data_IF_727962354210
#
_entry.id   IF_727962354210
#
_cell.length_a   1.000
_cell.length_b   1.000
_cell.length_c   1.000
_cell.angle_alpha   90.00
_cell.angle_beta   90.00
_cell.angle_gamma   90.00
#
_symmetry.space_group_name_H-M   'P 1'
#
loop_
_entity.id
_entity.type
_entity.pdbx_description
1 polymer ?
#
# COMPACT_ATOMS: atom_id res chain seq x y z
N UNK A 1 22.04 43.53 -5.43
CA UNK A 1 20.82 43.34 -4.91
C UNK A 1 19.85 43.35 -6.27
N UNK A 2 19.56 41.90 -6.38
CA UNK A 2 18.99 41.74 -7.43
C UNK A 2 18.22 40.08 -7.20
N UNK A 3 17.19 39.78 -6.75
CA UNK A 3 16.02 38.91 -7.00
C UNK A 3 15.67 38.93 -8.33
N UNK A 4 16.31 37.40 -9.28
CA UNK A 4 15.45 37.78 -10.46
C UNK A 4 15.46 36.01 -10.44
N UNK A 5 13.16 36.29 -11.07
CA UNK A 5 13.16 34.79 -11.47
C UNK A 5 12.58 33.70 -10.27
N UNK A 6 11.25 33.54 -9.70
CA UNK A 6 10.66 32.87 -9.40
C UNK A 6 10.48 31.55 -10.78
N UNK A 7 11.03 30.81 -10.76
CA UNK A 7 10.11 29.69 -11.51
C UNK A 7 9.96 28.58 -10.60
N UNK A 8 8.88 28.63 -10.48
CA UNK A 8 7.94 27.95 -9.39
C UNK A 8 7.73 26.52 -10.00
N UNK A 9 8.35 26.14 -10.52
CA UNK A 9 7.62 24.74 -11.47
C UNK A 9 8.87 23.55 -10.98
N UNK A 10 8.95 22.64 -10.50
CA UNK A 10 9.89 21.77 -9.50
C UNK A 10 9.00 20.78 -8.61
N UNK A 11 7.79 19.81 -8.77
CA UNK A 11 7.75 19.00 -7.79
C UNK A 11 7.75 18.76 -6.83
N UNK A 12 6.68 18.87 -6.31
CA UNK A 12 5.53 18.91 -5.27
C UNK A 12 6.09 17.08 -4.87
N UNK A 13 7.43 16.89 -4.11
CA UNK A 13 7.05 16.14 -3.31
C UNK A 13 7.41 14.57 -4.03
N UNK A 14 8.42 13.65 -3.66
CA UNK A 14 9.10 12.29 -4.70
C UNK A 14 8.38 11.64 -3.57
N UNK A 15 6.88 11.20 -3.63
CA UNK A 15 5.84 10.33 -3.22
C UNK A 15 6.46 9.44 -4.77
N UNK A 16 7.89 8.04 -3.87
CA UNK A 16 7.75 7.03 -4.62
C UNK A 16 6.55 6.42 -4.85
N UNK A 17 6.45 6.03 -6.21
CA UNK A 17 5.01 5.45 -6.86
C UNK A 17 5.16 4.57 -5.67
N UNK A 18 3.95 3.80 -4.74
CA UNK A 18 3.74 2.29 -3.72
C UNK A 18 4.21 1.42 -4.68
N UNK A 19 5.07 0.34 -4.08
CA UNK A 19 5.35 -0.84 -4.67
C UNK A 19 4.33 -1.79 -4.98
N UNK A 20 3.77 -2.65 -5.61
CA UNK A 20 2.98 -3.50 -6.08
C UNK A 20 2.47 -4.29 -4.79
N UNK A 21 3.41 -4.36 -3.95
CA UNK A 21 3.39 -5.00 -2.06
C UNK A 21 2.64 -3.98 -1.13
N UNK A 22 2.81 -2.71 -1.54
CA UNK A 22 2.80 -2.31 -0.92
C UNK A 22 1.08 -1.29 -1.29
N UNK A 23 0.53 -1.68 -2.26
CA UNK A 23 -0.81 -1.19 -2.82
C UNK A 23 -1.47 -2.36 -1.90
N UNK A 24 -1.10 -3.59 -2.44
CA UNK A 24 -1.74 -4.56 -2.27
C UNK A 24 -2.20 -4.88 -0.79
N UNK A 25 -1.20 -4.46 0.07
CA UNK A 25 -1.20 -4.43 1.54
C UNK A 25 -2.21 -3.74 2.06
N UNK A 26 -2.57 -2.13 1.49
CA UNK A 26 -2.94 -1.31 1.60
C UNK A 26 -4.85 -1.86 1.50
N UNK A 27 -4.95 -2.24 0.03
CA UNK A 27 -5.99 -2.96 -0.38
C UNK A 27 -6.87 -4.14 0.43
N UNK A 28 -5.85 -4.65 0.85
CA UNK A 28 -5.98 -6.23 1.56
C UNK A 28 -6.57 -6.20 2.90
N UNK A 29 -5.42 -5.18 3.57
CA UNK A 29 -6.03 -4.43 4.87
C UNK A 29 -7.36 -3.90 4.91
N UNK A 30 -7.49 -2.92 4.41
CA UNK A 30 -8.64 -2.18 3.65
C UNK A 30 -10.34 -3.00 3.62
N UNK A 31 -9.72 -4.08 3.01
CA UNK A 31 -10.83 -5.18 2.79
C UNK A 31 -11.01 -6.11 4.04
N UNK A 32 -9.56 -6.28 4.72
CA UNK A 32 -10.08 -7.36 6.25
C UNK A 32 -11.00 -6.67 7.72
N UNK A 33 -10.42 -5.12 6.98
CA UNK A 33 -10.89 -4.29 7.97
C UNK A 33 -12.02 -4.28 7.82
N UNK A 34 -12.77 -3.97 6.78
CA UNK A 34 -14.16 -3.30 6.48
C UNK A 34 -14.74 -4.82 6.47
N UNK A 35 -14.45 -5.88 6.49
CA UNK A 35 -15.23 -7.52 6.67
C UNK A 35 -14.98 -7.71 7.98
N UNK A 36 -13.80 -7.17 9.28
CA UNK A 36 -14.28 -7.57 10.57
C UNK A 36 -14.59 -6.48 11.39
N UNK A 37 -15.10 -5.02 10.60
CA UNK A 37 -16.02 -4.14 11.02
C UNK A 37 -18.19 -4.25 11.07
N UNK A 38 -17.43 -5.24 9.93
CA UNK A 38 -19.28 -5.85 9.08
C UNK A 38 -19.57 -7.00 10.43
N UNK A 39 -18.66 -7.96 10.50
CA UNK A 39 -18.41 -8.70 11.71
C UNK A 39 -18.57 -8.26 13.15
N UNK A 40 -18.38 -7.27 13.41
CA UNK A 40 -18.85 -6.84 14.55
C UNK A 40 -16.94 -7.11 15.67
N UNK A 41 -16.40 -7.60 14.86
CA UNK A 41 -15.16 -8.34 15.23
C UNK A 41 -14.11 -7.93 15.35
N UNK A 42 -13.12 -7.48 16.36
CA UNK A 42 -11.93 -6.91 17.05
C UNK A 42 -10.87 -7.05 15.88
N UNK A 43 -10.95 -5.98 14.66
CA UNK A 43 -9.70 -6.83 13.90
C UNK A 43 -8.64 -6.18 14.52
N UNK A 44 -7.72 -7.47 14.51
CA UNK A 44 -6.34 -7.15 14.93
C UNK A 44 -5.57 -7.11 13.82
N UNK A 45 -4.98 -5.97 13.83
CA UNK A 45 -3.97 -5.02 12.75
C UNK A 45 -3.04 -5.84 12.54
N UNK A 46 -2.12 -6.68 13.29
CA UNK A 46 -1.24 -7.50 13.69
C UNK A 46 -1.44 -9.15 12.78
N UNK A 47 -2.42 -9.15 12.97
CA UNK A 47 -2.96 -10.87 12.68
C UNK A 47 -3.15 -10.39 11.04
N UNK A 48 -4.04 -9.21 10.49
CA UNK A 48 -4.65 -9.18 9.14
C UNK A 48 -3.57 -9.08 8.64
N UNK A 49 -2.47 -8.22 8.77
CA UNK A 49 -0.89 -7.90 8.14
C UNK A 49 -0.63 -9.02 7.59
N UNK A 50 0.09 -10.10 8.75
CA UNK A 50 0.56 -11.29 8.56
C UNK A 50 -0.46 -11.89 7.36
N UNK A 51 -1.51 -12.24 8.00
CA UNK A 51 -2.26 -13.26 6.61
C UNK A 51 -2.50 -12.54 5.60
N UNK A 52 -2.44 -10.90 5.32
CA UNK A 52 -2.23 -10.37 3.93
C UNK A 52 -0.56 -10.70 3.28
N UNK A 53 0.30 -10.72 4.07
CA UNK A 53 1.67 -11.11 3.37
C UNK A 53 1.88 -12.35 3.27
N UNK A 54 1.04 -13.31 3.80
CA UNK A 54 1.24 -14.86 3.34
C UNK A 54 0.51 -14.65 2.15
N UNK A 55 -0.60 -14.08 1.96
CA UNK A 55 -1.41 -13.79 1.02
C UNK A 55 -0.59 -13.61 -0.73
N UNK A 56 -0.40 -12.42 -0.17
CA UNK A 56 0.86 -11.60 -0.86
C UNK A 56 1.78 -12.82 -1.86
N UNK A 57 2.51 -13.85 -1.23
CA UNK A 57 3.24 -14.87 -1.85
C UNK A 57 2.68 -15.13 -2.66
N UNK A 58 1.31 -15.54 -2.73
CA UNK A 58 0.30 -16.38 -3.67
C UNK A 58 -0.32 -15.37 -4.85
N UNK A 59 -0.26 -14.98 -4.18
CA UNK A 59 -1.13 -13.36 -5.24
C UNK A 59 -0.59 -12.86 -6.49
N UNK A 60 -2.12 -13.19 -7.69
CA UNK A 60 -1.25 -13.31 -8.99
C UNK A 60 -0.66 -11.45 -9.44
N UNK A 61 -1.05 -10.24 -8.39
CA UNK A 61 -0.83 -9.37 -8.58
C UNK A 61 1.19 -9.15 -7.64
N UNK A 62 1.85 -9.98 -7.26
CA UNK A 62 2.81 -10.36 -7.27
C UNK A 62 3.86 -10.62 -7.99
N UNK A 63 4.79 -9.54 -8.34
CA UNK A 63 5.64 -10.36 -9.48
C UNK A 63 6.78 -11.65 -9.19
N UNK A 64 6.85 -11.68 -8.07
CA UNK A 64 7.59 -13.19 -7.34
C UNK A 64 6.45 -14.27 -7.54
N UNK A 65 5.35 -14.41 -7.64
CA UNK A 65 4.51 -15.51 -8.21
C UNK A 65 4.34 -15.90 -9.44
N UNK A 66 5.15 -14.83 -10.09
CA UNK A 66 5.18 -15.31 -11.60
C UNK A 66 6.68 -16.28 -11.79
N UNK A 67 7.17 -16.16 -10.93
CA UNK A 67 8.75 -16.46 -11.13
C UNK A 67 8.97 -18.21 -10.59
N UNK A 68 7.57 -18.86 -10.83
CA UNK A 68 8.11 -20.13 -9.58
C UNK A 68 7.35 -21.23 -10.82
#
# INVERSE_FOLDING_TARGET
MAPKAATAEGKKGGAKKPTPYNEYMKVQLAKLKAEAEKSGKPSNHRENFKKVAESWKNAPENPVSIAS
#
